data_IF_382563715715
#
_entry.id   IF_382563715715
#
_cell.length_a   1.000
_cell.length_b   1.000
_cell.length_c   1.000
_cell.angle_alpha   90.00
_cell.angle_beta   90.00
_cell.angle_gamma   90.00
#
_symmetry.space_group_name_H-M   'P 1'
#
loop_
_entity.id
_entity.type
_entity.pdbx_description
1 polymer ?
#
# COMPACT_ATOMS: atom_id res chain seq x y z
N UNK A 1 33.10 -11.16 25.47
CA UNK A 1 32.16 -10.95 24.14
C UNK A 1 32.91 -10.75 22.98
N UNK A 2 32.49 -11.25 21.95
CA UNK A 2 33.76 -11.48 20.75
C UNK A 2 33.34 -10.30 20.35
N UNK A 3 34.63 -9.46 19.85
CA UNK A 3 34.69 -8.36 19.04
C UNK A 3 34.01 -8.53 17.84
N UNK A 4 33.07 -7.28 17.68
CA UNK A 4 32.08 -7.11 16.35
C UNK A 4 33.15 -7.20 15.15
N UNK A 5 33.15 -7.80 13.74
CA UNK A 5 34.18 -7.80 12.98
C UNK A 5 33.50 -6.58 12.07
N UNK A 6 34.62 -5.58 12.01
CA UNK A 6 34.90 -4.11 11.48
C UNK A 6 35.05 -4.81 9.69
N UNK A 7 33.69 -5.34 9.37
CA UNK A 7 34.72 -5.45 7.53
C UNK A 7 35.17 -3.83 7.25
N UNK A 8 36.27 -3.98 6.51
CA UNK A 8 37.28 -2.62 5.97
C UNK A 8 35.87 -2.17 5.25
N UNK A 9 35.73 -0.99 5.76
CA UNK A 9 34.71 -0.55 4.81
C UNK A 9 35.75 0.39 3.55
N UNK A 10 35.41 -0.39 2.52
CA UNK A 10 36.13 0.00 1.03
C UNK A 10 35.83 1.99 1.15
N UNK A 11 36.74 2.29 0.58
CA UNK A 11 37.09 3.58 0.73
C UNK A 11 36.24 4.15 -1.01
N UNK A 12 35.48 4.36 -0.82
CA UNK A 12 34.62 4.31 -2.71
C UNK A 12 35.07 6.00 -2.96
N UNK A 13 35.63 6.06 -4.31
CA UNK A 13 36.03 7.32 -5.01
C UNK A 13 34.30 7.91 -5.23
N UNK A 14 34.19 9.07 -5.55
CA UNK A 14 33.02 9.81 -5.75
C UNK A 14 31.93 9.09 -7.20
N UNK A 15 33.28 8.95 -7.82
CA UNK A 15 32.81 8.39 -9.12
C UNK A 15 31.80 6.76 -8.78
N UNK A 16 32.47 5.77 -8.41
CA UNK A 16 32.55 4.50 -7.67
C UNK A 16 30.82 4.48 -6.72
N UNK A 17 30.89 5.52 -6.12
CA UNK A 17 29.96 5.49 -5.17
C UNK A 17 28.48 6.04 -5.84
N UNK A 18 28.89 6.88 -7.16
CA UNK A 18 27.27 7.11 -8.19
C UNK A 18 27.11 6.08 -9.02
N UNK A 19 28.19 5.36 -9.54
CA UNK A 19 27.91 4.12 -10.02
C UNK A 19 27.24 3.33 -9.13
N UNK A 20 27.18 3.00 -7.79
CA UNK A 20 26.74 1.98 -7.02
C UNK A 20 25.20 2.37 -7.01
N UNK A 21 24.91 3.78 -7.03
CA UNK A 21 23.61 4.08 -6.65
C UNK A 21 22.75 4.03 -8.34
N UNK A 22 23.76 3.90 -9.23
CA UNK A 22 22.55 4.28 -10.27
C UNK A 22 22.19 2.39 -10.22
N UNK A 23 23.09 1.73 -10.33
CA UNK A 23 22.69 0.38 -10.07
C UNK A 23 21.76 0.46 -9.59
N UNK A 24 21.89 0.52 -8.39
CA UNK A 24 20.75 0.32 -7.33
C UNK A 24 19.32 0.72 -7.66
N UNK A 25 19.38 1.60 -8.38
CA UNK A 25 18.51 2.59 -8.84
C UNK A 25 17.48 1.55 -10.01
N UNK A 26 18.13 0.74 -10.99
CA UNK A 26 18.03 0.16 -11.89
C UNK A 26 17.77 -1.07 -11.50
N UNK A 27 18.07 -1.76 -10.63
CA UNK A 27 17.54 -2.85 -9.61
C UNK A 27 16.15 -2.87 -9.06
N UNK A 28 16.15 -1.49 -8.45
CA UNK A 28 14.67 -1.50 -7.69
C UNK A 28 13.74 -1.24 -8.90
N UNK A 29 14.13 -0.60 -9.77
CA UNK A 29 13.35 -0.31 -11.31
C UNK A 29 12.63 -1.37 -12.05
N UNK A 30 13.48 -2.13 -12.12
CA UNK A 30 13.15 -3.84 -12.62
C UNK A 30 12.55 -4.66 -11.68
N UNK A 31 12.72 -4.36 -10.48
CA UNK A 31 12.07 -5.06 -9.22
C UNK A 31 10.53 -4.52 -8.92
N UNK A 32 10.41 -3.48 -9.12
CA UNK A 32 9.39 -2.43 -9.55
C UNK A 32 8.11 -3.22 -10.95
N UNK A 33 8.63 -3.06 -12.10
CA UNK A 33 8.34 -3.51 -13.20
C UNK A 33 7.63 -4.99 -13.23
N UNK A 34 8.30 -5.75 -12.73
CA UNK A 34 8.38 -7.40 -12.30
C UNK A 34 7.34 -7.44 -11.14
N UNK A 35 7.68 -6.79 -10.46
CA UNK A 35 6.65 -7.50 -8.98
C UNK A 35 5.30 -6.43 -8.42
N UNK A 36 5.53 -5.31 -9.29
CA UNK A 36 3.89 -4.07 -9.16
C UNK A 36 2.81 -4.75 -10.12
N UNK A 37 1.68 -5.13 -9.96
CA UNK A 37 1.01 -5.23 -10.97
C UNK A 37 0.35 -3.51 -10.78
N UNK A 38 0.79 -2.95 -11.72
CA UNK A 38 -0.09 -1.77 -11.37
C UNK A 38 -1.50 -1.67 -12.03
N UNK A 39 -2.04 -1.15 -11.15
CA UNK A 39 -3.97 -0.63 -11.45
C UNK A 39 -3.72 -0.14 -12.84
N UNK A 40 -4.81 -0.04 -13.84
CA UNK A 40 -4.75 0.07 -15.03
C UNK A 40 -5.51 1.82 -14.40
N UNK A 41 -4.66 2.77 -15.53
CA UNK A 41 -4.32 4.28 -15.11
C UNK A 41 -5.62 4.86 -16.20
N UNK A 42 -6.42 4.38 -16.72
CA UNK A 42 -7.32 4.67 -17.42
C UNK A 42 -8.54 5.28 -16.58
N UNK A 43 -9.25 6.53 -17.11
CA UNK A 43 -10.33 7.52 -16.02
C UNK A 43 -11.22 6.68 -15.64
N UNK A 44 -11.52 5.52 -16.84
CA UNK A 44 -13.23 4.66 -16.12
C UNK A 44 -13.09 4.10 -15.44
N UNK A 45 -11.68 3.16 -15.57
CA UNK A 45 -11.40 1.87 -14.35
C UNK A 45 -10.44 2.77 -12.88
N UNK A 46 -10.51 3.84 -13.16
CA UNK A 46 -10.48 4.64 -12.03
C UNK A 46 -11.93 5.23 -11.02
N UNK A 47 -12.62 5.34 -11.93
CA UNK A 47 -13.89 5.84 -11.83
C UNK A 47 -14.94 4.32 -11.29
N UNK A 48 -14.58 3.57 -11.94
CA UNK A 48 -15.29 1.96 -11.51
C UNK A 48 -14.92 1.85 -9.89
N UNK A 49 -13.42 1.43 -9.90
CA UNK A 49 -13.03 1.52 -8.52
C UNK A 49 -13.44 2.23 -7.47
N UNK A 50 -13.62 3.30 -7.63
CA UNK A 50 -14.26 4.69 -7.00
C UNK A 50 -15.79 3.87 -6.43
N UNK A 51 -16.51 4.15 -7.64
CA UNK A 51 -17.83 3.47 -7.18
C UNK A 51 -17.75 2.08 -6.67
N UNK A 52 -16.87 0.85 -6.79
CA UNK A 52 -17.11 0.10 -5.70
C UNK A 52 -16.67 0.29 -4.40
N UNK A 53 -15.71 0.88 -3.95
CA UNK A 53 -15.13 1.78 -2.63
C UNK A 53 -16.55 2.52 -1.64
N UNK A 54 -16.99 2.79 -2.77
CA UNK A 54 -18.66 3.44 -2.00
C UNK A 54 -19.65 2.56 -1.46
N UNK A 55 -19.48 1.08 -2.38
CA UNK A 55 -21.05 0.05 -1.98
C UNK A 55 -20.41 -0.09 -0.49
N UNK A 56 -21.53 -1.14 0.04
CA UNK A 56 -21.88 -1.78 1.39
C UNK A 56 -20.70 -1.85 2.01
N UNK A 57 -19.73 -2.73 0.71
CA UNK A 57 -18.73 -3.44 1.37
C UNK A 57 -17.44 -2.86 1.45
N UNK A 58 -17.44 -1.55 0.50
CA UNK A 58 -16.80 -0.78 -0.18
C UNK A 58 -15.09 -0.74 1.14
N UNK A 59 -15.45 -0.97 2.00
CA UNK A 59 -14.10 -1.01 3.02
C UNK A 59 -13.00 -2.48 3.33
N UNK A 60 -14.06 -3.22 2.82
CA UNK A 60 -13.57 -4.48 2.75
C UNK A 60 -12.60 -4.09 1.48
N UNK A 61 -13.41 -3.82 0.57
CA UNK A 61 -12.82 -4.16 -0.94
C UNK A 61 -11.51 -2.97 -0.80
N UNK A 62 -11.49 -2.09 -0.84
CA UNK A 62 -10.21 -0.81 -0.23
C UNK A 62 -9.31 -1.82 0.33
N UNK A 63 -9.13 -2.47 1.59
CA UNK A 63 -8.66 -2.81 2.44
C UNK A 63 -7.67 -4.14 1.41
N UNK A 64 -8.32 -4.99 1.11
CA UNK A 64 -8.15 -5.96 -0.11
C UNK A 64 -7.35 -5.68 -1.38
N UNK A 65 -8.05 -4.55 -1.84
CA UNK A 65 -7.51 -4.14 -2.74
C UNK A 65 -5.98 -3.60 -2.92
N UNK A 66 -6.26 -2.36 -1.99
CA UNK A 66 -4.76 -1.43 -1.38
C UNK A 66 -3.68 -1.66 -0.31
N UNK A 67 -4.55 -2.64 0.50
CA UNK A 67 -3.09 -3.00 1.39
C UNK A 67 -3.44 -5.11 1.54
N UNK A 68 -2.88 -5.79 0.61
CA UNK A 68 -3.38 -6.81 0.12
C UNK A 68 -2.50 -7.63 1.43
N UNK A 69 -1.34 -7.13 2.13
CA UNK A 69 -0.37 -7.95 2.80
C UNK A 69 -0.60 -7.67 3.99
N UNK A 70 -1.58 -7.06 4.32
CA UNK A 70 -1.62 -6.68 5.89
C UNK A 70 -3.76 -7.36 6.15
N UNK A 71 -4.09 -7.88 5.10
CA UNK A 71 -5.29 -8.39 5.19
C UNK A 71 -4.64 -10.25 4.59
N UNK A 72 -4.07 -10.36 5.31
CA UNK A 72 -3.65 -11.98 5.27
C UNK A 72 -4.15 -12.78 5.38
N UNK A 73 -4.86 -14.10 5.05
CA UNK A 73 -5.71 -14.95 5.64
C UNK A 73 -7.67 -14.35 6.11
N UNK A 74 -8.28 -15.07 6.58
CA UNK A 74 -9.52 -15.04 7.41
C UNK A 74 -9.61 -13.76 8.34
N UNK A 75 -10.49 -12.64 7.78
CA UNK A 75 -10.62 -12.04 9.17
C UNK A 75 -10.98 -12.44 10.28
N UNK A 76 -10.41 -12.02 11.41
CA UNK A 76 -11.05 -11.92 12.57
C UNK A 76 -11.90 -11.34 13.27
N UNK A 77 -12.93 -11.96 14.43
CA UNK A 77 -13.99 -11.46 14.58
C UNK A 77 -13.83 -9.26 14.36
N UNK A 78 -12.94 -8.82 15.29
CA UNK A 78 -12.33 -7.77 14.87
C UNK A 78 -12.57 -7.49 13.99
N UNK A 79 -12.02 -7.59 12.98
CA UNK A 79 -11.70 -6.98 10.95
C UNK A 79 -13.45 -7.23 10.72
N UNK A 80 -14.41 -8.20 11.05
CA UNK A 80 -15.85 -8.03 10.71
C UNK A 80 -16.52 -7.20 11.07
N UNK A 81 -16.41 -6.70 12.26
CA UNK A 81 -16.88 -5.74 13.10
C UNK A 81 -16.82 -4.04 12.55
N UNK A 82 -15.48 -4.40 12.28
CA UNK A 82 -14.90 -2.38 11.29
C UNK A 82 -15.32 -2.52 10.54
N UNK A 83 -15.74 -3.96 9.34
CA UNK A 83 -16.38 -3.66 8.32
C UNK A 83 -17.74 -3.14 8.37
N UNK A 84 -19.01 -3.66 9.35
CA UNK A 84 -19.54 -3.30 9.75
C UNK A 84 -20.24 -1.52 10.19
N UNK A 85 -19.22 -1.29 10.90
CA UNK A 85 -18.84 -0.41 12.13
C UNK A 85 -18.91 1.17 10.51
N UNK A 86 -18.75 1.18 9.84
CA UNK A 86 -18.15 2.53 8.67
C UNK A 86 -19.18 2.56 8.39
N UNK A 87 -20.77 1.80 7.79
CA UNK A 87 -21.86 1.88 7.65
C UNK A 87 -22.73 3.03 8.48
N UNK A 88 -22.68 2.88 9.92
CA UNK A 88 -23.62 3.71 10.80
C UNK A 88 -22.39 5.10 11.30
N UNK A 89 -21.06 5.49 11.13
CA UNK A 89 -20.77 6.53 11.38
C UNK A 89 -20.55 7.77 10.14
N UNK A 90 -20.87 7.16 8.34
CA UNK A 90 -21.36 7.49 7.48
C UNK A 90 -22.60 8.12 7.07
N UNK A 91 -23.33 7.14 7.78
CA UNK A 91 -24.67 7.88 8.01
C UNK A 91 -25.16 8.91 8.77
N UNK A 92 -24.48 9.17 9.95
CA UNK A 92 -24.90 10.10 11.10
C UNK A 92 -24.10 11.35 10.44
N UNK A 93 -23.03 11.89 9.38
CA UNK A 93 -23.18 12.59 8.73
C UNK A 93 -23.37 13.47 8.12
N UNK A 94 -24.54 12.61 7.53
CA UNK A 94 -25.64 13.35 6.61
C UNK A 94 -26.93 13.73 7.29
N UNK A 95 -26.68 13.63 8.75
CA UNK A 95 -28.54 14.16 9.05
C UNK A 95 -28.09 15.61 8.81
N UNK A 96 -29.34 15.85 8.29
CA UNK A 96 -29.68 17.94 7.68
C UNK A 96 -29.01 18.26 9.22
N UNK A 97 -28.61 19.11 8.93
CA UNK A 97 -28.37 20.14 10.28
C UNK A 97 -29.59 20.88 9.95
N UNK A 98 -30.92 20.62 11.00
CA UNK A 98 -31.86 21.84 10.97
C UNK A 98 -31.46 23.21 11.48
N UNK A 99 -31.50 24.19 10.35
CA UNK A 99 -31.54 25.57 10.75
C UNK A 99 -33.02 26.00 11.17
#
# INVERSE_FOLDING_TARGET
MAARPTATRKELSVKEFKDSIQQKADELARWIDLSVDAFPTDPAAKRDRLARVRGADGFRFFLETYLPHYVKGDPSLFMRRCFVWRRKSLRLRKAPVSC
#
